data_IF_290767085321
#
_entry.id   IF_290767085321
#
_cell.length_a   1.000
_cell.length_b   1.000
_cell.length_c   1.000
_cell.angle_alpha   90.00
_cell.angle_beta   90.00
_cell.angle_gamma   90.00
#
_symmetry.space_group_name_H-M   'P 1'
#
loop_
_entity.id
_entity.type
_entity.pdbx_description
1 polymer ?
#
# COMPACT_ATOMS: atom_id res chain seq x y z
N UNK A 1 -29.50 29.18 -37.67
CA UNK A 1 -27.94 28.61 -37.81
C UNK A 1 -27.78 27.69 -36.75
N UNK A 2 -27.88 26.75 -37.14
CA UNK A 2 -28.06 25.13 -36.04
C UNK A 2 -27.06 24.23 -36.51
N UNK A 3 -25.70 23.88 -36.45
CA UNK A 3 -25.48 22.78 -37.01
C UNK A 3 -25.34 21.70 -35.96
N UNK A 4 -25.49 20.79 -35.98
CA UNK A 4 -25.70 19.35 -35.12
C UNK A 4 -24.82 18.12 -36.01
N UNK A 5 -23.18 18.20 -35.03
CA UNK A 5 -22.40 17.65 -35.62
C UNK A 5 -22.94 16.14 -35.19
N UNK A 6 -23.56 15.12 -36.42
CA UNK A 6 -23.61 13.45 -35.81
C UNK A 6 -22.56 12.69 -35.79
N UNK A 7 -22.62 12.02 -34.59
CA UNK A 7 -21.61 11.11 -33.46
C UNK A 7 -21.54 10.05 -34.53
N UNK A 8 -20.53 9.54 -35.18
CA UNK A 8 -20.39 8.01 -36.08
C UNK A 8 -20.25 7.45 -34.70
N UNK A 9 -21.15 5.98 -35.00
CA UNK A 9 -20.95 4.91 -34.55
C UNK A 9 -19.63 3.79 -34.95
N UNK A 10 -19.10 3.69 -33.92
CA UNK A 10 -17.28 2.61 -34.19
C UNK A 10 -17.94 1.30 -34.42
N UNK A 11 -18.21 0.13 -34.84
CA UNK A 11 -18.46 -1.57 -34.53
C UNK A 11 -17.65 -2.32 -34.56
N UNK A 12 -16.64 -1.69 -33.42
CA UNK A 12 -15.79 -2.63 -32.94
C UNK A 12 -15.69 -3.18 -31.31
N UNK A 13 -16.70 -2.63 -30.36
CA UNK A 13 -16.86 -2.81 -29.36
C UNK A 13 -18.07 -4.01 -29.08
N UNK A 14 -18.35 -4.47 -29.75
CA UNK A 14 -19.69 -5.61 -29.33
C UNK A 14 -19.73 -6.97 -29.59
N UNK A 15 -18.01 -7.32 -29.53
CA UNK A 15 -18.00 -8.62 -30.25
C UNK A 15 -17.04 -9.19 -28.91
N UNK A 16 -16.91 -8.04 -27.87
CA UNK A 16 -15.44 -8.65 -26.81
C UNK A 16 -16.73 -8.66 -25.66
N UNK A 17 -17.50 -7.88 -25.49
CA UNK A 17 -18.86 -7.98 -24.33
C UNK A 17 -19.48 -9.18 -24.10
N UNK A 18 -19.44 -9.96 -25.15
CA UNK A 18 -20.21 -11.36 -24.93
C UNK A 18 -19.58 -12.42 -24.62
N UNK A 19 -18.25 -12.40 -24.99
CA UNK A 19 -17.78 -13.53 -24.24
C UNK A 19 -17.01 -13.68 -23.35
N UNK A 20 -17.04 -12.16 -22.62
CA UNK A 20 -16.65 -11.91 -21.15
C UNK A 20 -17.88 -12.32 -20.32
N UNK A 21 -19.17 -11.80 -20.49
CA UNK A 21 -20.26 -12.32 -19.94
C UNK A 21 -20.84 -13.95 -20.00
N UNK A 22 -20.20 -14.81 -20.45
CA UNK A 22 -20.75 -16.11 -20.69
C UNK A 22 -19.35 -16.74 -19.39
N UNK A 23 -18.52 -16.34 -19.48
CA UNK A 23 -17.79 -16.54 -18.42
C UNK A 23 -17.82 -16.26 -16.74
N UNK A 24 -18.38 -15.11 -16.81
CA UNK A 24 -18.38 -14.90 -15.26
C UNK A 24 -20.08 -15.45 -15.11
N UNK A 25 -20.75 -16.45 -15.79
CA UNK A 25 -22.39 -16.72 -14.98
C UNK A 25 -21.88 -18.10 -14.94
N UNK A 26 -20.81 -18.94 -15.40
CA UNK A 26 -20.92 -20.23 -14.99
C UNK A 26 -19.80 -20.63 -13.45
N UNK A 27 -19.33 -19.66 -13.13
CA UNK A 27 -18.74 -19.49 -12.02
C UNK A 27 -19.53 -18.88 -10.77
N UNK A 28 -20.36 -17.73 -11.09
CA UNK A 28 -21.09 -18.67 -9.90
C UNK A 28 -22.68 -19.14 -9.81
N UNK A 29 -22.74 -20.17 -10.72
CA UNK A 29 -23.28 -21.25 -10.60
C UNK A 29 -22.40 -22.83 -10.07
N UNK A 30 -21.42 -23.02 -9.84
CA UNK A 30 -20.77 -23.72 -9.43
C UNK A 30 -20.58 -23.58 -7.92
N UNK A 31 -20.78 -22.26 -7.46
CA UNK A 31 -20.36 -22.47 -5.65
C UNK A 31 -21.78 -21.78 -4.73
N UNK A 32 -23.03 -22.91 -5.33
CA UNK A 32 -23.76 -22.77 -4.38
C UNK A 32 -24.31 -24.47 -4.34
N UNK A 33 -23.44 -25.10 -4.44
CA UNK A 33 -23.92 -26.84 -4.30
C UNK A 33 -22.62 -27.21 -3.63
N UNK A 34 -22.07 -26.82 -2.27
CA UNK A 34 -21.54 -27.63 -1.16
C UNK A 34 -22.65 -27.94 0.09
N UNK A 35 -23.04 -28.81 -0.06
CA UNK A 35 -23.77 -29.57 0.78
C UNK A 35 -23.54 -29.96 2.06
N UNK A 36 -23.69 -30.10 3.51
CA UNK A 36 -23.75 -30.72 4.37
C UNK A 36 -22.47 -31.10 5.29
N UNK A 37 -22.46 -30.19 6.13
CA UNK A 37 -21.68 -30.69 7.00
C UNK A 37 -22.26 -31.77 8.10
N UNK A 38 -21.49 -32.66 8.55
CA UNK A 38 -21.72 -33.57 9.70
C UNK A 38 -21.54 -33.46 10.89
N UNK A 39 -22.41 -33.24 12.15
CA UNK A 39 -22.60 -32.78 13.51
C UNK A 39 -21.33 -34.11 14.07
N UNK A 40 -20.44 -33.32 15.24
CA UNK A 40 -20.01 -33.95 15.61
C UNK A 40 -20.60 -33.71 17.17
N UNK A 41 -20.80 -34.88 17.81
CA UNK A 41 -21.47 -35.01 18.95
C UNK A 41 -20.23 -35.12 19.80
N UNK A 42 -20.34 -34.36 20.95
CA UNK A 42 -19.56 -34.67 21.85
C UNK A 42 -20.75 -34.53 23.36
N UNK A 43 -20.63 -35.64 24.00
CA UNK A 43 -21.45 -35.98 25.33
C UNK A 43 -20.51 -35.17 26.34
N UNK A 44 -21.61 -34.25 27.20
CA UNK A 44 -21.38 -33.53 28.45
C UNK A 44 -20.20 -34.81 29.75
N UNK A 45 -19.40 -34.36 30.55
CA UNK A 45 -20.74 -34.51 32.04
C UNK A 45 -20.36 -33.30 32.64
N UNK A 46 -21.26 -32.70 33.60
CA UNK A 46 -21.40 -32.22 35.37
C UNK A 46 -21.28 -30.37 34.74
N UNK A 47 -22.23 -29.81 35.50
CA UNK A 47 -22.44 -29.23 36.82
C UNK A 47 -22.34 -27.21 36.47
N UNK A 48 -23.80 -27.27 36.85
CA UNK A 48 -23.94 -25.82 37.99
C UNK A 48 -23.87 -24.44 37.13
N UNK A 49 -25.48 -24.22 36.78
CA UNK A 49 -25.61 -23.46 36.95
C UNK A 49 -25.29 -22.12 38.18
N UNK A 50 -24.95 -20.53 37.79
CA UNK A 50 -25.28 -19.68 38.39
C UNK A 50 -25.92 -18.27 37.92
N UNK A 51 -27.23 -18.22 37.94
CA UNK A 51 -27.89 -17.31 37.39
C UNK A 51 -28.13 -16.16 38.75
N UNK A 52 -27.47 -14.79 38.56
CA UNK A 52 -27.68 -13.79 39.31
C UNK A 52 -28.05 -12.88 38.40
N UNK A 53 -28.87 -11.73 38.28
CA UNK A 53 -29.57 -11.30 37.63
C UNK A 53 -29.55 -10.44 38.96
N UNK A 54 -29.31 -9.07 39.70
CA UNK A 54 -29.84 -8.20 39.76
C UNK A 54 -29.19 -6.77 39.57
N UNK A 55 -30.14 -5.73 39.04
CA UNK A 55 -30.45 -4.05 39.10
C UNK A 55 -29.95 -3.15 39.89
N UNK A 56 -29.56 -1.83 39.69
CA UNK A 56 -29.92 -0.92 40.31
C UNK A 56 -28.49 -0.16 40.22
N UNK A 57 -27.49 0.71 40.46
CA UNK A 57 -28.38 2.63 39.82
C UNK A 57 -27.67 3.18 39.40
N UNK A 58 -28.45 3.74 38.24
CA UNK A 58 -28.72 5.40 38.30
C UNK A 58 -27.51 6.28 38.42
N UNK A 59 -27.06 7.22 37.53
CA UNK A 59 -27.03 8.70 37.28
C UNK A 59 -25.40 9.02 38.16
N UNK A 60 -25.24 9.93 37.14
CA UNK A 60 -24.67 11.08 37.33
C UNK A 60 -24.19 12.07 38.32
N UNK A 61 -23.15 12.74 38.23
CA UNK A 61 -22.51 14.01 38.61
C UNK A 61 -21.36 13.83 38.07
N UNK A 62 -21.37 15.04 37.19
CA UNK A 62 -20.94 16.34 36.80
C UNK A 62 -21.14 16.86 38.72
N UNK A 63 -19.69 17.36 39.05
CA UNK A 63 -19.06 18.65 39.11
C UNK A 63 -18.00 18.60 40.01
N UNK A 64 -16.75 19.61 39.38
CA UNK A 64 -15.86 20.00 39.91
C UNK A 64 -15.75 20.47 41.58
N UNK A 65 -15.06 20.16 42.75
CA UNK A 65 -14.87 21.12 43.52
C UNK A 65 -13.68 20.18 43.94
N UNK A 66 -12.83 21.67 44.69
CA UNK A 66 -11.76 21.52 45.73
C UNK A 66 -12.65 20.76 47.22
N UNK A 67 -11.37 19.99 47.76
CA UNK A 67 -11.32 20.00 49.26
C UNK A 67 -10.32 19.31 49.69
N UNK A 68 -9.55 20.35 49.98
CA UNK A 68 -8.47 20.28 51.26
C UNK A 68 -8.66 19.55 52.22
N UNK A 69 -7.99 18.05 52.30
CA UNK A 69 -8.03 17.77 54.07
C UNK A 69 -6.50 17.93 54.59
N UNK A 70 -6.22 18.68 55.62
CA UNK A 70 -5.52 18.82 56.42
C UNK A 70 -4.69 17.55 57.59
N UNK A 71 -4.05 17.64 57.16
CA UNK A 71 -3.39 16.84 58.96
C UNK A 71 -2.03 16.59 58.88
N UNK A 72 -1.28 17.81 59.48
CA UNK A 72 -0.08 17.85 59.84
C UNK A 72 0.57 16.48 61.17
N UNK A 73 1.69 15.98 60.35
CA UNK A 73 2.82 16.09 61.61
C UNK A 73 3.90 16.74 61.10
N UNK A 74 4.68 17.26 61.91
CA UNK A 74 5.74 17.97 62.09
C UNK A 74 6.76 17.54 62.45
N UNK A 75 8.25 17.24 61.87
CA UNK A 75 9.27 17.04 62.45
C UNK A 75 10.43 17.96 61.51
N UNK A 76 11.30 18.40 62.79
CA UNK A 76 12.21 19.07 62.63
C UNK A 76 12.78 19.52 61.23
N UNK A 77 13.14 20.55 60.08
CA UNK A 77 14.61 20.69 59.93
C UNK A 77 15.48 20.50 59.12
N UNK A 78 15.80 20.68 58.29
CA UNK A 78 16.94 21.38 58.04
C UNK A 78 17.08 21.53 56.14
N UNK A 79 17.74 22.88 55.85
CA UNK A 79 18.38 23.67 54.94
C UNK A 79 18.53 22.60 53.87
N UNK A 80 17.89 22.88 52.69
CA UNK A 80 17.92 22.52 51.43
C UNK A 80 17.15 22.97 49.96
N UNK A 81 17.35 24.24 49.66
CA UNK A 81 16.72 24.62 48.32
C UNK A 81 16.85 23.10 47.08
N UNK A 82 15.05 22.57 47.16
CA UNK A 82 16.03 21.88 45.57
C UNK A 82 14.51 22.50 45.13
N UNK A 83 14.75 23.22 44.11
CA UNK A 83 13.74 23.40 42.51
C UNK A 83 13.00 21.56 42.71
N UNK A 84 12.10 21.36 42.94
CA UNK A 84 11.21 20.62 42.07
C UNK A 84 11.29 20.49 41.04
N UNK A 85 12.31 19.96 40.29
CA UNK A 85 11.48 19.55 38.73
C UNK A 85 10.94 18.74 38.52
N UNK A 86 9.62 19.23 37.66
CA UNK A 86 8.62 18.68 37.83
C UNK A 86 9.20 17.59 36.13
N UNK A 87 9.42 16.00 37.01
CA UNK A 87 9.73 15.24 36.14
C UNK A 87 8.70 14.76 34.78
N UNK A 88 9.82 15.34 34.10
CA UNK A 88 8.73 15.75 32.72
C UNK A 88 7.86 13.99 32.58
N UNK A 89 6.63 13.76 33.16
CA UNK A 89 5.76 12.41 32.66
C UNK A 89 5.81 12.65 31.32
N UNK A 90 6.92 11.58 30.87
CA UNK A 90 7.14 10.77 29.19
C UNK A 90 5.49 10.44 29.27
N UNK A 91 4.67 11.18 28.55
CA UNK A 91 3.99 10.57 27.62
C UNK A 91 4.14 9.74 26.53
N UNK A 92 3.96 8.24 27.06
CA UNK A 92 4.02 6.94 26.60
C UNK A 92 3.22 7.51 25.44
N UNK A 93 3.20 8.14 24.29
CA UNK A 93 2.80 8.22 23.10
C UNK A 93 2.62 6.59 22.63
N UNK A 94 1.55 5.72 23.16
CA UNK A 94 1.57 4.25 22.74
C UNK A 94 1.00 4.33 21.23
N UNK A 95 1.72 4.41 20.17
CA UNK A 95 1.59 4.43 18.73
C UNK A 95 0.31 3.67 18.34
N UNK A 96 -0.89 4.22 17.35
CA UNK A 96 -1.45 3.89 17.25
C UNK A 96 -1.75 2.53 16.28
N UNK A 97 -2.39 1.18 16.38
CA UNK A 97 -1.75 0.01 15.89
C UNK A 97 -1.99 0.08 14.20
N UNK A 98 -2.53 1.44 13.72
CA UNK A 98 -1.86 1.21 12.20
C UNK A 98 -0.17 1.78 11.86
N UNK A 99 0.62 2.36 12.91
CA UNK A 99 1.69 2.70 12.72
C UNK A 99 2.80 1.85 12.23
N UNK A 100 2.50 0.07 12.63
CA UNK A 100 3.56 -0.92 12.24
C UNK A 100 3.14 -1.71 10.76
N UNK A 101 2.96 -0.18 9.98
CA UNK A 101 2.66 -0.65 8.45
C UNK A 101 3.49 0.51 7.61
N UNK A 102 4.44 1.68 8.06
CA UNK A 102 5.10 2.42 7.37
C UNK A 102 6.24 2.15 6.55
N UNK A 103 6.13 1.78 4.83
CA UNK A 103 6.82 1.23 4.30
C UNK A 103 7.72 3.04 4.11
N UNK A 104 9.00 2.86 3.92
CA UNK A 104 10.01 3.76 3.49
C UNK A 104 9.51 4.31 2.32
N UNK A 105 8.34 4.14 1.39
CA UNK A 105 7.47 4.86 0.20
C UNK A 105 6.61 5.58 0.80
N UNK A 106 5.63 4.95 2.09
CA UNK A 106 4.82 5.61 2.54
C UNK A 106 5.55 6.82 3.68
N UNK A 107 6.60 6.64 4.21
CA UNK A 107 6.99 7.76 4.83
C UNK A 107 7.26 8.87 3.95
N UNK A 108 8.07 8.86 2.97
CA UNK A 108 8.62 9.69 2.01
C UNK A 108 7.45 10.44 2.19
N UNK A 109 6.09 10.18 1.10
CA UNK A 109 4.90 10.60 0.52
C UNK A 109 4.68 11.38 2.19
N UNK A 110 3.89 10.83 3.03
CA UNK A 110 3.96 11.53 5.07
C UNK A 110 4.45 12.74 4.86
N UNK A 111 6.00 12.66 4.49
CA UNK A 111 6.73 13.27 4.77
C UNK A 111 6.77 15.03 3.78
N UNK A 112 6.48 14.53 2.58
CA UNK A 112 6.25 15.96 1.54
C UNK A 112 4.63 16.48 1.34
N UNK A 113 3.65 15.51 2.52
CA UNK A 113 2.02 15.72 2.36
C UNK A 113 2.07 15.80 0.93
N UNK A 114 2.66 14.51 0.13
CA UNK A 114 2.11 14.40 -1.41
C UNK A 114 0.88 13.60 -1.48
N UNK A 115 -0.36 14.29 -2.37
CA UNK A 115 -1.82 13.58 -2.60
C UNK A 115 -1.35 12.08 -3.14
N UNK A 116 -1.76 11.09 -2.22
CA UNK A 116 -1.74 9.83 -2.50
C UNK A 116 -2.83 8.77 -1.95
N UNK A 117 -3.42 7.54 -2.16
CA UNK A 117 -4.48 7.23 -2.01
C UNK A 117 -3.45 5.26 -1.15
N UNK A 118 -3.61 4.75 -0.43
CA UNK A 118 -3.29 3.68 -0.11
C UNK A 118 -4.36 2.26 -0.18
N UNK A 119 -3.45 0.91 -1.07
CA UNK A 119 -4.80 0.17 -1.38
C UNK A 119 -3.59 -1.29 -0.79
N UNK A 120 -4.62 -1.99 -0.09
CA UNK A 120 -4.36 -2.67 0.64
C UNK A 120 -4.72 -4.52 0.41
N UNK A 121 -4.46 -5.44 -0.43
CA UNK A 121 -5.16 -6.73 -0.63
C UNK A 121 -4.07 -7.62 -0.28
N UNK A 122 -4.53 -8.88 0.21
CA UNK A 122 -3.80 -9.53 0.80
C UNK A 122 -3.23 -10.52 0.19
N UNK A 123 -1.76 -10.70 0.23
CA UNK A 123 -1.15 -11.22 -1.16
C UNK A 123 -1.07 -12.94 -1.23
N UNK A 124 -1.03 -13.82 -2.08
CA UNK A 124 -1.03 -15.10 -1.60
C UNK A 124 0.57 -15.71 -2.42
N UNK A 125 1.55 -15.95 -1.61
CA UNK A 125 2.82 -16.37 -1.84
C UNK A 125 2.75 -17.05 -3.05
N UNK A 126 2.26 -17.82 -3.93
CA UNK A 126 1.68 -18.53 -4.52
C UNK A 126 1.42 -17.90 -5.86
N UNK A 127 1.30 -16.52 -6.04
CA UNK A 127 0.90 -15.70 -7.42
C UNK A 127 1.73 -15.57 -8.40
N UNK A 128 1.84 -15.79 -9.23
CA UNK A 128 2.56 -15.94 -10.64
C UNK A 128 3.53 -14.17 -10.94
N UNK A 129 2.65 -13.34 -10.64
CA UNK A 129 2.61 -12.41 -10.51
C UNK A 129 2.29 -11.15 -9.77
N UNK A 130 3.08 -10.32 -8.90
CA UNK A 130 2.47 -9.32 -7.67
C UNK A 130 1.83 -8.20 -8.68
N UNK A 131 2.12 -7.91 -9.52
CA UNK A 131 1.17 -6.64 -10.04
C UNK A 131 0.11 -7.07 -10.52
N UNK A 132 0.00 -8.55 -11.18
CA UNK A 132 -1.66 -9.00 -11.61
C UNK A 132 -2.37 -9.01 -10.75
N UNK A 133 -1.87 -9.72 -9.75
CA UNK A 133 -2.72 -10.33 -8.43
C UNK A 133 -3.26 -8.94 -7.82
N UNK A 134 -2.42 -7.83 -7.93
CA UNK A 134 -2.50 -6.46 -7.23
C UNK A 134 -4.14 -5.82 -8.24
N UNK A 135 -3.98 -5.84 -9.40
CA UNK A 135 -5.06 -5.67 -10.60
C UNK A 135 -6.28 -6.81 -10.38
N UNK A 136 -6.05 -7.63 -10.08
CA UNK A 136 -7.12 -8.60 -10.00
C UNK A 136 -7.90 -8.51 -8.74
N UNK A 137 -7.30 -8.23 -7.47
CA UNK A 137 -7.64 -8.18 -6.29
C UNK A 137 -8.23 -6.99 -5.84
N UNK A 138 -7.57 -5.70 -6.40
CA UNK A 138 -8.17 -4.30 -6.05
C UNK A 138 -9.45 -4.41 -7.00
N UNK A 139 -9.94 -5.05 -7.76
CA UNK A 139 -10.69 -4.36 -9.31
C UNK A 139 -9.68 -3.71 -10.41
N UNK A 140 -8.50 -3.09 -10.15
CA UNK A 140 -7.70 -2.57 -10.89
C UNK A 140 -7.43 -2.29 -12.60
N UNK A 141 -7.70 -1.89 -13.22
CA UNK A 141 -7.35 -1.72 -14.81
C UNK A 141 -5.88 -2.21 -14.68
N UNK A 142 -5.56 -2.96 -15.64
CA UNK A 142 -3.68 -3.81 -15.46
C UNK A 142 -3.03 -2.68 -16.18
N UNK A 143 -3.67 -2.22 -16.89
CA UNK A 143 -2.88 -1.34 -17.84
C UNK A 143 -2.36 0.15 -16.62
N UNK A 144 -3.18 0.34 -15.92
CA UNK A 144 -3.02 1.70 -14.92
C UNK A 144 -1.57 1.15 -13.38
N UNK A 145 -1.65 -0.32 -13.37
CA UNK A 145 -0.87 -0.98 -12.35
C UNK A 145 0.77 -0.79 -12.96
N UNK A 146 2.16 -0.40 -12.69
CA UNK A 146 2.97 -0.58 -12.91
C UNK A 146 3.76 -1.38 -11.95
N UNK A 147 5.05 -2.23 -12.74
CA UNK A 147 6.08 -2.59 -11.56
C UNK A 147 7.18 -1.90 -11.79
N UNK A 148 8.02 -2.13 -10.82
CA UNK A 148 9.20 -1.40 -10.35
C UNK A 148 10.62 -2.66 -10.56
N UNK A 149 11.43 -2.24 -12.01
CA UNK A 149 12.23 -3.23 -12.27
C UNK A 149 13.31 -2.42 -12.22
N UNK A 150 14.98 -3.06 -11.88
CA UNK A 150 15.98 -2.62 -12.18
C UNK A 150 16.98 -3.66 -13.14
N UNK A 151 17.64 -2.50 -13.85
CA UNK A 151 18.96 -2.79 -14.64
C UNK A 151 19.85 -2.29 -14.59
N UNK A 152 20.65 -3.07 -15.06
CA UNK A 152 22.34 -2.57 -14.95
C UNK A 152 22.79 -1.97 -16.30
N UNK A 153 23.16 -1.22 -16.23
CA UNK A 153 24.71 -0.31 -17.37
C UNK A 153 25.72 -1.70 -17.27
N UNK A 154 26.54 -1.56 -18.38
CA UNK A 154 28.20 -1.97 -19.00
C UNK A 154 28.63 -1.49 -17.76
N UNK A 155 28.44 -0.12 -16.99
CA UNK A 155 29.40 0.24 -16.31
C UNK A 155 29.30 -0.29 -14.61
N UNK A 156 28.20 -1.16 -14.48
CA UNK A 156 27.52 -1.38 -13.70
C UNK A 156 26.45 -0.33 -12.50
N UNK A 157 26.20 0.50 -13.28
CA UNK A 157 25.22 1.77 -12.74
C UNK A 157 24.05 0.73 -12.52
N UNK A 158 23.21 0.65 -11.73
CA UNK A 158 21.39 0.72 -11.22
C UNK A 158 20.81 1.60 -11.97
N UNK A 159 19.76 1.03 -13.17
CA UNK A 159 18.60 2.11 -13.51
C UNK A 159 17.22 1.73 -13.27
N UNK A 160 16.52 2.55 -12.52
CA UNK A 160 15.03 1.90 -12.12
C UNK A 160 14.13 2.09 -13.32
N UNK A 161 13.32 1.13 -13.55
CA UNK A 161 12.69 0.89 -14.95
C UNK A 161 11.08 0.80 -14.51
N UNK A 162 10.07 1.97 -14.16
CA UNK A 162 8.74 1.84 -13.74
C UNK A 162 7.94 1.52 -15.21
N UNK A 163 7.34 0.23 -15.66
CA UNK A 163 6.68 -0.04 -16.18
C UNK A 163 5.16 -0.65 -16.27
N UNK A 164 3.85 -0.75 -17.34
CA UNK A 164 2.94 -1.66 -16.84
C UNK A 164 3.58 -2.90 -16.86
N UNK A 165 2.14 -3.40 -15.81
CA UNK A 165 2.30 -4.77 -15.35
C UNK A 165 1.78 -5.33 -16.52
N UNK A 166 1.51 -5.50 -17.52
CA UNK A 166 1.01 -5.60 -18.73
C UNK A 166 1.95 -5.91 -20.02
N UNK A 167 2.73 -5.38 -19.99
CA UNK A 167 3.91 -5.31 -21.09
C UNK A 167 5.55 -5.36 -19.97
N UNK A 168 6.36 -6.01 -20.96
CA UNK A 168 7.65 -6.18 -20.83
C UNK A 168 8.51 -4.75 -21.03
N UNK A 169 9.66 -4.98 -20.29
CA UNK A 169 10.75 -4.10 -20.21
C UNK A 169 11.76 -3.76 -21.63
N UNK A 170 11.74 -3.17 -22.39
CA UNK A 170 12.63 -3.16 -23.34
C UNK A 170 14.12 -2.48 -23.03
N UNK A 171 14.66 -3.25 -22.80
CA UNK A 171 16.15 -2.61 -22.26
C UNK A 171 17.11 -1.90 -23.33
N UNK A 172 16.96 -1.83 -24.66
CA UNK A 172 17.58 -1.51 -25.46
C UNK A 172 16.28 0.23 -25.79
N UNK A 173 15.25 0.45 -25.54
CA UNK A 173 14.65 1.77 -24.98
C UNK A 173 15.08 2.04 -23.66
N UNK A 174 15.63 1.72 -22.79
CA UNK A 174 16.00 1.86 -21.29
C UNK A 174 17.31 2.30 -21.72
N UNK A 175 18.41 1.79 -22.65
CA UNK A 175 19.72 2.09 -22.84
C UNK A 175 19.37 3.74 -23.66
N UNK A 176 18.90 3.47 -24.61
CA UNK A 176 18.52 5.06 -25.56
C UNK A 176 17.85 6.35 -24.28
N UNK A 177 16.94 5.46 -23.71
CA UNK A 177 16.43 6.48 -22.52
C UNK A 177 17.69 7.55 -21.78
N UNK A 178 18.08 6.45 -20.89
CA UNK A 178 19.29 6.88 -20.66
C UNK A 178 21.04 7.26 -20.85
N UNK A 179 20.71 7.48 -22.14
CA UNK A 179 22.11 7.53 -22.97
C UNK A 179 23.51 6.79 -22.64
N UNK A 180 23.10 5.28 -22.19
CA UNK A 180 24.32 4.18 -22.02
C UNK A 180 24.35 3.71 -23.42
N UNK A 181 24.83 2.44 -23.67
CA UNK A 181 25.14 1.55 -24.80
C UNK A 181 24.40 0.38 -24.73
N UNK A 182 24.40 -0.32 -23.61
CA UNK A 182 23.95 -1.36 -23.50
C UNK A 182 23.31 -1.42 -21.75
N UNK A 183 21.60 -1.91 -21.72
CA UNK A 183 21.38 -2.54 -20.50
C UNK A 183 20.79 -4.05 -20.52
N UNK A 184 21.09 -4.46 -18.94
CA UNK A 184 20.76 -5.35 -18.68
C UNK A 184 19.58 -6.08 -17.71
N UNK A 185 18.91 -6.93 -17.21
CA UNK A 185 18.58 -6.73 -15.97
C UNK A 185 19.12 -7.32 -15.11
N UNK A 186 19.45 -6.34 -13.79
CA UNK A 186 19.98 -5.99 -12.62
C UNK A 186 19.65 -7.24 -12.14
N UNK A 187 20.81 -8.42 -11.39
CA UNK A 187 21.17 -9.00 -9.87
C UNK A 187 19.79 -9.17 -9.34
N UNK A 188 19.30 -10.14 -8.96
CA UNK A 188 18.07 -9.21 -7.84
C UNK A 188 18.81 -9.37 -6.82
N UNK A 189 20.10 -10.18 -6.24
CA UNK A 189 20.09 -9.62 -4.81
C UNK A 189 21.29 -8.14 -4.95
N UNK A 190 21.83 -7.39 -5.87
CA UNK A 190 22.27 -6.21 -6.25
C UNK A 190 20.89 -5.11 -6.32
N UNK A 191 19.99 -5.60 -6.48
CA UNK A 191 18.62 -5.26 -6.79
C UNK A 191 18.35 -4.63 -5.12
N UNK A 192 18.03 -5.31 -4.53
CA UNK A 192 17.44 -5.42 -2.95
C UNK A 192 18.58 -5.05 -2.05
N UNK A 193 19.60 -5.02 -2.50
CA UNK A 193 20.34 -4.88 -1.59
C UNK A 193 20.53 -3.10 -2.14
N UNK A 194 20.36 -2.38 -3.31
CA UNK A 194 20.45 -1.21 -3.62
C UNK A 194 18.76 -0.41 -3.19
N UNK A 195 18.26 -1.15 -3.42
CA UNK A 195 16.53 -0.37 -3.23
C UNK A 195 16.62 -0.36 -1.74
N UNK A 196 17.05 -2.00 -0.69
CA UNK A 196 15.89 -2.01 0.51
C UNK A 196 15.19 -2.93 0.80
N UNK A 197 14.06 -3.27 -0.38
CA UNK A 197 13.06 -3.84 -1.23
C UNK A 197 13.65 -5.17 -0.96
N UNK A 198 12.32 -6.13 -1.06
CA UNK A 198 12.06 -7.36 -1.28
C UNK A 198 11.98 -7.61 -2.71
N UNK A 199 11.87 -8.73 -3.66
CA UNK A 199 11.41 -8.52 -4.84
C UNK A 199 9.88 -8.80 -4.81
N UNK A 200 9.30 -8.28 -5.78
CA UNK A 200 7.70 -8.71 -5.67
C UNK A 200 7.13 -7.53 -4.90
N UNK A 201 8.30 -6.38 -4.24
CA UNK A 201 7.22 -5.21 -3.11
C UNK A 201 8.69 -3.79 -3.74
N UNK A 202 9.32 -4.27 -4.69
CA UNK A 202 10.31 -3.15 -4.94
C UNK A 202 9.12 -1.95 -5.39
N UNK A 203 9.53 -0.88 -4.53
CA UNK A 203 8.40 0.73 -4.83
C UNK A 203 9.82 1.41 -5.76
N UNK A 204 9.30 2.26 -6.55
CA UNK A 204 10.10 3.20 -7.09
C UNK A 204 10.45 4.49 -5.96
N UNK A 205 9.41 4.54 -4.68
CA UNK A 205 9.53 5.22 -3.78
C UNK A 205 10.50 5.23 -2.55
N UNK A 206 11.49 5.89 -1.70
CA UNK A 206 11.95 5.46 -0.81
C UNK A 206 12.94 4.60 -0.78
N UNK A 207 13.71 4.17 -2.19
CA UNK A 207 14.62 2.89 -2.04
C UNK A 207 16.08 3.92 -1.12
N UNK A 208 16.58 2.89 -0.54
CA UNK A 208 18.07 3.32 0.11
C UNK A 208 18.94 4.25 -0.53
N UNK A 209 19.48 3.52 -1.78
CA UNK A 209 20.18 4.43 -3.22
C UNK A 209 19.34 5.09 -3.70
N UNK A 210 19.29 6.54 -4.06
CA UNK A 210 19.10 7.63 -5.32
C UNK A 210 19.31 6.88 -6.64
N UNK A 211 18.36 6.21 -7.28
CA UNK A 211 18.68 5.58 -8.59
C UNK A 211 18.40 6.29 -9.82
N UNK A 212 18.80 6.35 -11.12
CA UNK A 212 18.21 7.18 -12.07
C UNK A 212 16.82 6.54 -12.61
N UNK A 213 15.46 7.50 -12.30
CA UNK A 213 14.70 6.39 -12.46
C UNK A 213 14.17 6.80 -13.96
N UNK A 214 13.22 5.60 -14.72
CA UNK A 214 12.88 6.12 -16.22
C UNK A 214 11.17 5.56 -16.10
N UNK A 215 10.47 6.16 -16.24
CA UNK A 215 8.77 5.91 -16.16
C UNK A 215 8.21 5.66 -17.45
N UNK A 216 7.62 4.78 -17.56
CA UNK A 216 7.02 4.19 -18.96
C UNK A 216 6.56 5.58 -19.26
N UNK A 217 5.76 6.22 -20.72
CA UNK A 217 5.41 7.74 -21.39
C UNK A 217 4.15 6.92 -21.03
N UNK A 218 3.37 5.73 -21.25
CA UNK A 218 1.95 5.75 -21.16
C UNK A 218 1.32 6.15 -19.94
N UNK A 219 2.07 5.71 -18.82
CA UNK A 219 1.57 6.86 -17.32
C UNK A 219 1.43 8.23 -17.48
N UNK A 220 1.70 8.70 -18.76
CA UNK A 220 1.11 10.12 -18.76
C UNK A 220 -0.80 9.75 -19.34
N UNK A 221 -0.79 9.46 -19.89
CA UNK A 221 -2.39 8.63 -20.36
C UNK A 221 -3.44 8.51 -19.60
N UNK A 222 -3.08 8.31 -18.01
CA UNK A 222 -4.17 7.90 -16.90
C UNK A 222 -4.14 9.12 -15.97
N UNK A 223 -5.59 10.01 -14.68
CA UNK A 223 -5.57 10.70 -14.09
C UNK A 223 -4.25 10.01 -13.16
N UNK A 224 -4.48 8.74 -12.65
CA UNK A 224 -3.72 8.13 -11.73
C UNK A 224 -3.24 6.88 -12.31
N UNK A 225 -2.17 6.26 -11.56
CA UNK A 225 -1.31 5.24 -11.49
C UNK A 225 -1.78 4.43 -10.19
N UNK A 226 -1.30 3.09 -10.33
CA UNK A 226 -0.94 2.61 -9.06
C UNK A 226 0.75 1.55 -9.20
N UNK A 227 1.54 1.86 -7.80
CA UNK A 227 2.92 1.31 -8.16
C UNK A 227 3.17 0.89 -6.58
N UNK A 228 3.79 0.06 -6.40
CA UNK A 228 4.05 -0.72 -4.88
C UNK A 228 4.64 -0.08 -3.87
N UNK A 229 4.29 0.03 -2.86
CA UNK A 229 4.18 0.58 -1.85
C UNK A 229 5.36 0.38 -1.06
N UNK A 230 6.45 -0.74 -1.50
CA UNK A 230 7.60 -1.03 -0.75
C UNK A 230 7.18 -2.74 0.04
N UNK A 231 6.16 -3.23 0.13
CA UNK A 231 5.50 -4.66 0.48
C UNK A 231 4.90 -5.37 -0.40
N UNK A 232 4.58 -6.40 -0.39
CA UNK A 232 3.41 -7.38 -0.69
C UNK A 232 2.30 -7.08 -0.58
N UNK A 233 1.09 -7.19 -1.13
CA UNK A 233 -0.03 -6.53 -0.70
C UNK A 233 -0.49 -5.22 -0.25
N UNK A 234 0.67 -4.25 -0.81
CA UNK A 234 0.69 -3.26 -0.57
C UNK A 234 0.61 -2.02 -1.98
N UNK A 235 -0.30 -1.37 -2.35
CA UNK A 235 0.24 -0.20 -3.31
C UNK A 235 -0.41 1.08 -3.12
N UNK A 236 0.37 2.09 -3.59
CA UNK A 236 -0.37 3.14 -3.79
C UNK A 236 -0.47 3.63 -4.70
N UNK A 237 -1.54 4.61 -5.01
CA UNK A 237 -2.33 5.02 -6.12
C UNK A 237 -1.92 7.38 -5.80
N UNK A 238 -1.05 7.48 -7.49
CA UNK A 238 -1.01 8.68 -7.48
C UNK A 238 -0.92 9.27 -8.69
N UNK A 239 -0.51 10.56 -8.74
CA UNK A 239 -0.39 11.12 -10.25
C UNK A 239 1.04 10.71 -11.24
N UNK A 240 1.27 10.80 -11.80
CA UNK A 240 2.45 10.11 -12.95
C UNK A 240 3.35 11.48 -12.52
N UNK A 241 3.22 12.57 -12.28
CA UNK A 241 3.93 13.85 -12.28
C UNK A 241 4.87 13.85 -10.62
N UNK A 242 3.85 13.23 -9.85
CA UNK A 242 4.10 13.29 -8.12
C UNK A 242 5.18 12.08 -8.41
N UNK A 243 5.13 11.03 -8.91
CA UNK A 243 5.79 9.88 -8.61
C UNK A 243 7.13 10.68 -9.46
N UNK A 244 7.19 10.79 -10.62
CA UNK A 244 8.27 11.45 -11.10
C UNK A 244 9.22 12.83 -10.46
N UNK A 245 8.60 13.65 -10.23
CA UNK A 245 8.79 14.42 -9.39
C UNK A 245 9.35 14.21 -7.58
N UNK A 246 9.18 13.35 -7.15
CA UNK A 246 9.79 12.45 -6.23
C UNK A 246 10.73 11.70 -6.37
N UNK A 247 11.25 10.88 -7.50
CA UNK A 247 12.12 9.89 -8.02
C UNK A 247 12.98 11.01 -9.19
N UNK A 248 12.52 12.30 -9.20
CA UNK A 248 13.27 12.63 -10.73
C UNK A 248 13.52 12.11 -11.79
N UNK A 249 12.06 11.06 -11.80
CA UNK A 249 12.52 10.20 -13.18
C UNK A 249 12.37 10.71 -14.53
N UNK A 250 12.49 10.26 -15.72
CA UNK A 250 12.34 11.09 -16.64
C UNK A 250 10.98 9.47 -17.67
N UNK A 251 10.52 10.68 -18.62
CA UNK A 251 9.41 9.99 -18.88
C UNK A 251 9.76 9.11 -20.42
N UNK A 252 9.87 7.90 -20.74
CA UNK A 252 10.55 7.67 -22.20
C UNK A 252 9.41 6.42 -22.50
N UNK A 253 9.41 5.82 -24.04
CA UNK A 253 8.89 4.67 -24.05
C UNK A 253 9.71 3.62 -24.12
N UNK A 254 9.56 3.01 -22.72
CA UNK A 254 10.66 1.96 -22.68
C UNK A 254 9.48 0.44 -21.74
N UNK A 255 8.53 0.30 -22.29
CA UNK A 255 7.63 -0.95 -21.91
C UNK A 255 7.48 -1.28 -23.40
N UNK A 256 7.70 -2.45 -23.64
CA UNK A 256 7.32 -3.24 -25.24
C UNK A 256 5.94 -4.37 -24.83
N UNK A 257 5.13 -4.63 -25.84
CA UNK A 257 4.32 -5.96 -25.88
C UNK A 257 4.73 -7.05 -25.21
#
# INVERSE_FOLDING_TARGET
MLVIHAYQKNPISDRWCELYRKSAFDNIRKRKNIDKKPLCQRSEPNGQEIRTSLHRRLRRLQDGTFGLFSKGHQCCRSRESRHVHFTSLKVMVVPNPLERRMTPALDLLKKNRAEHRIHSYEHDPKAPSYGLEAAEKLGLEAVRVFKTLLASTEKGELLVAVVPVVRTLDLKALANAAGVKKTEMADPAAAQRSTGYLLGGISPLGQKKRLRTFIDETAQLFESIYVSAGRRGLEVELTAALLAEHTQARFAPIGRE
#
